data_IF_164383440236
#
_entry.id   IF_164383440236
#
_cell.length_a   1.000
_cell.length_b   1.000
_cell.length_c   1.000
_cell.angle_alpha   90.00
_cell.angle_beta   90.00
_cell.angle_gamma   90.00
#
_symmetry.space_group_name_H-M   'P 1'
#
loop_
_entity.id
_entity.type
_entity.pdbx_description
1 polymer ?
#
# COMPACT_ATOMS: atom_id res chain seq x y z
N UNK A 1 -2.98 -0.08 -11.52
CA UNK A 1 -4.31 -0.41 -10.59
C UNK A 1 -4.98 0.84 -10.14
N UNK A 2 -6.74 0.29 -10.11
CA UNK A 2 -7.46 1.02 -9.73
C UNK A 2 -7.91 1.04 -7.98
N UNK A 3 -8.12 2.01 -7.81
CA UNK A 3 -9.15 2.28 -6.31
C UNK A 3 -10.46 1.60 -6.82
N UNK A 4 -10.85 -0.06 -6.22
CA UNK A 4 -12.28 -0.37 -6.24
C UNK A 4 -13.14 -0.14 -5.17
N UNK A 5 -14.32 -0.27 -4.95
CA UNK A 5 -14.99 -0.16 -4.06
C UNK A 5 -14.20 -1.19 -2.50
N UNK A 6 -13.85 -2.54 -3.27
CA UNK A 6 -13.55 -3.57 -2.33
C UNK A 6 -12.20 -3.11 -2.01
N UNK A 7 -11.81 -2.42 -2.31
CA UNK A 7 -10.25 -2.15 -1.66
C UNK A 7 -10.22 -1.02 -1.00
N UNK A 8 -10.77 0.09 -1.44
CA UNK A 8 -11.08 1.23 -0.29
C UNK A 8 -11.57 0.51 0.94
N UNK A 9 -12.93 -0.25 1.10
CA UNK A 9 -13.28 -0.86 1.94
C UNK A 9 -12.12 -1.74 2.88
N UNK A 10 -10.95 -2.31 2.18
CA UNK A 10 -10.19 -2.79 2.81
C UNK A 10 -9.18 -1.95 3.41
N UNK A 11 -8.87 -1.22 2.54
CA UNK A 11 -8.11 0.45 3.60
C UNK A 11 -8.52 0.80 4.40
N UNK A 12 -9.79 0.86 4.61
CA UNK A 12 -10.42 1.71 5.58
C UNK A 12 -10.28 1.06 6.82
N UNK A 13 -10.58 -0.45 6.41
CA UNK A 13 -10.78 -1.55 8.03
C UNK A 13 -9.53 -1.29 8.20
N UNK A 14 -8.22 -1.44 7.05
CA UNK A 14 -7.26 -1.21 8.07
C UNK A 14 -6.52 -0.54 8.61
N UNK A 15 -7.08 0.54 8.48
CA UNK A 15 -7.03 1.98 8.71
C UNK A 15 -7.78 2.43 9.97
N UNK A 16 -8.51 2.08 10.34
CA UNK A 16 -9.96 2.03 10.91
C UNK A 16 -10.04 3.23 10.85
N UNK A 17 -10.64 3.82 9.76
CA UNK A 17 -11.23 4.73 9.02
C UNK A 17 -12.86 4.44 9.19
N UNK A 18 -13.76 4.58 9.40
CA UNK A 18 -15.22 4.52 9.52
C UNK A 18 -15.79 5.45 8.27
N UNK A 19 -15.47 6.58 8.03
CA UNK A 19 -16.11 7.97 7.20
C UNK A 19 -14.95 8.49 6.68
N UNK A 20 -14.99 8.90 5.29
CA UNK A 20 -14.21 10.07 4.97
C UNK A 20 -15.27 11.47 4.41
N UNK A 21 -14.46 12.71 4.72
CA UNK A 21 -14.87 13.73 4.39
C UNK A 21 -14.82 13.67 3.07
N UNK A 22 -15.22 14.53 2.16
CA UNK A 22 -15.30 15.05 0.40
C UNK A 22 -13.55 15.48 0.63
N UNK A 23 -12.91 16.54 1.29
CA UNK A 23 -11.73 16.62 1.25
C UNK A 23 -10.55 15.26 1.57
N UNK A 24 -10.91 14.42 2.65
CA UNK A 24 -10.17 13.11 2.31
C UNK A 24 -10.35 11.97 2.16
N UNK A 25 -11.42 12.22 0.78
CA UNK A 25 -11.43 11.10 0.19
C UNK A 25 -10.64 11.24 -0.98
N UNK A 26 -9.77 12.80 -1.42
CA UNK A 26 -9.03 13.03 -2.40
C UNK A 26 -7.45 12.38 -1.75
N UNK A 27 -7.09 12.84 -0.46
CA UNK A 27 -6.34 12.34 0.22
C UNK A 27 -5.77 10.92 0.33
N UNK A 28 -6.97 10.55 0.49
CA UNK A 28 -7.31 8.55 0.41
C UNK A 28 -6.95 8.47 -0.87
N UNK A 29 -7.31 8.58 -2.10
CA UNK A 29 -7.27 8.40 -3.65
C UNK A 29 -5.17 8.32 -3.53
N UNK A 30 -4.95 9.77 -3.36
CA UNK A 30 -3.87 10.31 -3.12
C UNK A 30 -2.19 9.29 -2.35
N UNK A 31 -3.11 8.51 -1.29
CA UNK A 31 -2.01 7.93 -0.40
C UNK A 31 -2.27 6.37 -0.90
N UNK A 32 -3.51 6.20 -1.80
CA UNK A 32 -3.21 4.86 -2.26
C UNK A 32 -2.31 5.04 -3.76
N UNK A 33 -2.49 5.39 -4.71
CA UNK A 33 -1.63 5.70 -5.81
C UNK A 33 -0.19 6.14 -5.39
N UNK A 34 0.23 6.76 -4.41
CA UNK A 34 1.12 6.81 -4.32
C UNK A 34 1.76 4.94 -3.32
N UNK A 35 1.26 4.88 -3.01
CA UNK A 35 1.75 3.49 -2.38
C UNK A 35 1.53 2.54 -3.24
N UNK A 36 0.60 2.35 -4.51
CA UNK A 36 0.97 1.63 -5.87
C UNK A 36 2.17 1.99 -6.70
N UNK A 37 2.45 3.41 -6.69
CA UNK A 37 3.57 3.82 -6.95
C UNK A 37 5.10 3.45 -6.58
N UNK A 38 5.20 3.48 -5.29
CA UNK A 38 6.62 2.93 -4.91
C UNK A 38 6.27 1.75 -5.20
N UNK A 39 5.58 0.50 -4.77
CA UNK A 39 5.92 -0.78 -5.21
C UNK A 39 6.30 -0.76 -6.85
N UNK A 40 5.54 0.10 -7.23
CA UNK A 40 6.26 0.04 -8.79
C UNK A 40 7.36 0.21 -9.20
N UNK A 41 8.01 1.58 -8.91
CA UNK A 41 9.13 2.09 -8.52
C UNK A 41 9.97 1.04 -7.78
N UNK A 42 9.80 0.32 -6.86
CA UNK A 42 10.46 -1.04 -6.55
C UNK A 42 10.57 -2.25 -6.89
N UNK A 43 9.99 -2.08 -8.11
CA UNK A 43 10.22 -3.50 -9.01
C UNK A 43 9.14 -4.15 -8.84
N UNK A 44 7.79 -4.31 -8.19
CA UNK A 44 6.75 -4.80 -7.96
C UNK A 44 5.72 -4.26 -8.71
N UNK A 45 5.45 -5.38 -9.25
CA UNK A 45 4.57 -5.57 -10.31
C UNK A 45 3.03 -5.95 -9.61
N UNK A 46 1.58 -5.18 -9.95
CA UNK A 46 0.13 -5.90 -9.39
C UNK A 46 0.17 -7.53 -9.51
N UNK A 47 0.04 -8.12 -8.91
CA UNK A 47 -0.96 -9.49 -8.99
C UNK A 47 -2.30 -9.52 -9.54
N UNK A 48 -2.17 -10.87 -9.80
CA UNK A 48 -3.99 -11.14 -10.29
C UNK A 48 -4.56 -10.73 -8.69
N UNK A 49 -5.70 -10.34 -8.91
CA UNK A 49 -6.78 -10.88 -7.32
C UNK A 49 -6.76 -12.05 -7.17
N UNK A 50 -7.04 -12.52 -5.68
CA UNK A 50 -6.56 -13.73 -5.22
C UNK A 50 -5.93 -14.58 -5.31
N UNK A 51 -4.47 -14.68 -5.95
CA UNK A 51 -3.37 -14.83 -5.87
C UNK A 51 -2.84 -14.80 -4.15
N UNK A 52 -1.81 -16.18 -4.20
CA UNK A 52 -0.95 -15.66 -2.77
C UNK A 52 -0.08 -14.44 -3.15
N UNK A 53 0.27 -14.30 -3.81
CA UNK A 53 1.00 -13.31 -4.24
C UNK A 53 0.33 -11.61 -4.20
N UNK A 54 -0.94 -11.94 -4.62
CA UNK A 54 -1.46 -10.80 -4.61
C UNK A 54 -2.12 -10.25 -2.87
N UNK A 55 -1.65 -11.58 -1.95
CA UNK A 55 -2.16 -11.22 -0.44
C UNK A 55 -1.03 -10.40 0.04
N UNK A 56 0.52 -11.10 -0.12
CA UNK A 56 1.54 -10.50 0.14
C UNK A 56 1.63 -8.92 -0.31
N UNK A 57 0.86 -8.97 -1.85
CA UNK A 57 1.51 -7.18 -2.69
C UNK A 57 0.33 -6.50 -1.48
N UNK A 58 -0.87 -6.94 -1.21
CA UNK A 58 -1.78 -6.07 -0.43
C UNK A 58 -1.36 -5.58 1.05
N UNK A 59 -0.26 -6.50 1.12
CA UNK A 59 0.10 -6.27 2.82
C UNK A 59 0.99 -5.68 3.14
N UNK A 60 2.02 -5.25 2.07
CA UNK A 60 2.70 -4.15 1.76
C UNK A 60 2.45 -2.94 1.21
N UNK A 61 0.92 -2.57 0.70
CA UNK A 61 0.67 -1.94 0.01
C UNK A 61 -0.66 -0.68 1.16
N UNK A 62 -0.51 -1.83 1.51
CA UNK A 62 -1.91 -1.12 3.45
C UNK A 62 -0.81 -0.64 4.06
N UNK A 63 0.04 -1.41 4.28
CA UNK A 63 1.06 -0.72 4.70
C UNK A 63 1.80 0.69 4.91
N UNK A 64 2.57 0.54 3.07
CA UNK A 64 2.54 2.06 2.84
C UNK A 64 1.85 2.68 2.88
N UNK A 65 0.28 3.04 2.34
CA UNK A 65 -0.96 3.36 3.04
C UNK A 65 -0.93 4.06 4.25
N UNK A 66 -0.60 3.55 4.80
CA UNK A 66 -1.42 3.59 6.33
C UNK A 66 -0.17 4.38 6.72
N UNK A 67 1.06 4.31 6.68
CA UNK A 67 2.18 5.04 6.40
C UNK A 67 1.90 6.38 6.18
N UNK A 68 1.47 6.48 4.87
CA UNK A 68 1.54 7.76 4.43
C UNK A 68 -0.06 9.14 4.87
N UNK A 69 -0.80 7.85 4.83
CA UNK A 69 -1.95 8.68 6.06
C UNK A 69 -1.47 9.06 7.05
N UNK A 70 -1.11 8.51 7.78
CA UNK A 70 -0.99 8.78 9.47
C UNK A 70 0.06 9.87 9.28
N UNK A 71 1.00 10.04 8.62
CA UNK A 71 2.12 11.20 8.13
C UNK A 71 1.65 11.83 7.40
N UNK A 72 0.42 12.24 6.91
CA UNK A 72 0.18 13.52 5.91
C UNK A 72 0.76 14.68 6.38
N UNK A 73 1.44 15.56 5.31
CA UNK A 73 2.00 17.16 5.63
C UNK A 73 3.33 16.92 6.82
N UNK A 74 3.91 15.73 7.06
CA UNK A 74 5.11 15.30 7.66
C UNK A 74 6.26 14.84 6.82
N UNK A 75 7.18 15.36 6.70
CA UNK A 75 8.72 14.72 6.34
C UNK A 75 9.04 13.64 6.46
N UNK A 76 8.68 13.23 7.58
CA UNK A 76 9.26 11.99 8.31
C UNK A 76 8.25 10.80 7.80
N UNK A 77 7.27 10.84 6.88
CA UNK A 77 6.32 9.26 6.41
C UNK A 77 7.63 8.79 5.60
N UNK A 78 7.16 7.34 5.89
CA UNK A 78 8.54 5.96 5.52
C UNK A 78 9.02 5.46 5.97
N UNK A 79 9.94 6.38 6.82
CA UNK A 79 11.15 6.03 7.70
C UNK A 79 11.30 4.80 8.46
N UNK A 80 9.52 5.20 9.68
CA UNK A 80 9.97 3.86 10.08
C UNK A 80 9.74 2.57 9.64
N UNK A 81 8.61 2.74 8.70
CA UNK A 81 8.25 1.75 7.49
C UNK A 81 9.69 0.97 7.47
N UNK A 82 10.50 1.72 6.48
CA UNK A 82 11.67 1.60 6.06
C UNK A 82 12.51 0.22 6.68
N UNK A 83 12.53 0.92 7.91
CA UNK A 83 13.33 0.21 8.90
C UNK A 83 12.77 -0.96 9.66
N UNK A 84 11.32 -1.38 9.06
CA UNK A 84 10.30 -2.50 9.97
C UNK A 84 11.12 -3.58 9.22
N UNK A 85 12.04 -4.44 9.62
CA UNK A 85 12.24 -5.84 9.64
C UNK A 85 11.27 -6.55 8.66
N UNK A 86 10.16 -6.65 9.43
CA UNK A 86 8.83 -7.60 8.55
C UNK A 86 8.39 -6.90 7.49
N UNK A 87 8.27 -5.53 7.33
CA UNK A 87 8.51 -5.03 6.17
C UNK A 87 8.97 -5.03 5.03
N UNK A 88 10.25 -5.34 5.39
CA UNK A 88 11.22 -5.19 4.51
C UNK A 88 11.61 -6.94 3.53
N UNK A 89 11.42 -7.93 5.13
CA UNK A 89 11.29 -9.31 4.56
C UNK A 89 10.49 -9.19 3.40
N UNK A 90 9.16 -8.77 3.70
CA UNK A 90 7.97 -9.04 2.49
C UNK A 90 8.20 -8.33 1.15
N UNK A 91 8.94 -7.27 1.17
CA UNK A 91 8.97 -6.47 0.40
C UNK A 91 10.60 -7.50 -0.71
N UNK A 92 11.22 -7.89 -0.23
CA UNK A 92 12.11 -8.74 -0.51
C UNK A 92 11.38 -9.96 -1.52
N UNK A 93 10.78 -10.68 -0.60
CA UNK A 93 9.84 -11.99 -0.96
C UNK A 93 9.45 -11.87 -2.35
N UNK A 94 8.62 -10.41 -2.49
CA UNK A 94 7.72 -10.02 -3.57
C UNK A 94 8.86 -9.39 -4.57
N UNK A 95 10.23 -9.41 -4.46
CA UNK A 95 10.64 -8.90 -5.80
C UNK A 95 11.44 -10.10 -5.85
N UNK A 96 11.90 -11.16 -5.30
CA UNK A 96 12.48 -12.52 -5.48
C UNK A 96 11.21 -13.43 -6.43
N UNK A 97 10.37 -13.19 -6.15
CA UNK A 97 9.33 -13.77 -6.83
C UNK A 97 8.08 -13.30 -8.31
N UNK A 98 8.82 -12.07 -8.46
CA UNK A 98 8.44 -11.43 -9.57
C UNK A 98 8.69 -11.80 -10.42
N UNK A 99 7.69 -12.07 -11.47
CA UNK A 99 7.40 -12.81 -12.92
C UNK A 99 8.95 -12.41 -13.81
N UNK A 100 9.21 -13.30 -14.57
CA UNK A 100 10.25 -12.73 -15.38
C UNK A 100 9.85 -12.79 -16.60
N UNK A 101 9.64 -11.73 -17.23
CA UNK A 101 8.71 -11.41 -18.64
C UNK A 101 9.34 -11.31 -19.76
#
# INVERSE_FOLDING_TARGET
MELTEEIKRSLMAYAKIDELTPEEEDDFEDCFLGAVSELEDAGVSCPEAGTKRWHKYMRCLKAIFLDDWDHRGSQTAGQALVENPAFRRRMNQLKLTEPVS
#
